data_IF_288129306549
#
_entry.id   IF_288129306549
#
_cell.length_a   1.000
_cell.length_b   1.000
_cell.length_c   1.000
_cell.angle_alpha   90.00
_cell.angle_beta   90.00
_cell.angle_gamma   90.00
#
_symmetry.space_group_name_H-M   'P 1'
#
loop_
_entity.id
_entity.type
_entity.pdbx_description
1 polymer ?
#
# COMPACT_ATOMS: atom_id res chain seq x y z
N UNK A 1 11.15 66.74 -50.94
CA UNK A 1 9.80 67.04 -50.24
C UNK A 1 9.15 67.90 -51.41
N UNK A 2 7.75 67.36 -51.19
CA UNK A 2 6.65 66.53 -51.05
C UNK A 2 6.47 65.20 -52.02
N UNK A 3 6.12 64.01 -51.12
CA UNK A 3 4.64 63.93 -50.15
C UNK A 3 3.45 63.60 -50.99
N UNK A 4 2.92 62.25 -50.89
CA UNK A 4 1.17 61.83 -51.51
C UNK A 4 0.85 61.80 -52.95
N UNK A 5 1.09 60.28 -52.99
CA UNK A 5 0.01 59.11 -54.34
C UNK A 5 0.84 57.81 -54.40
N UNK A 6 0.39 56.93 -54.23
CA UNK A 6 -0.84 57.00 -54.94
C UNK A 6 -1.24 55.40 -53.84
N UNK A 7 -2.35 55.10 -53.37
CA UNK A 7 -3.32 53.80 -52.84
C UNK A 7 -3.42 53.13 -54.23
N UNK A 8 -3.46 51.90 -54.54
CA UNK A 8 -4.29 50.44 -54.26
C UNK A 8 -3.82 49.34 -55.24
N UNK A 9 -4.13 48.24 -54.74
CA UNK A 9 -4.41 46.83 -54.75
C UNK A 9 -3.45 45.95 -53.47
N UNK A 10 -4.06 45.04 -53.77
CA UNK A 10 -5.61 44.32 -53.05
C UNK A 10 -5.11 42.89 -52.22
N UNK A 11 -6.42 42.88 -51.72
CA UNK A 11 -6.64 41.41 -50.84
C UNK A 11 -6.24 40.19 -51.18
N UNK A 12 -6.22 39.64 -50.66
CA UNK A 12 -5.61 38.19 -50.64
C UNK A 12 -4.02 37.10 -50.01
N UNK A 13 -3.66 36.83 -49.45
CA UNK A 13 -3.64 35.70 -49.06
C UNK A 13 -3.78 35.28 -47.49
N UNK A 14 -4.61 34.68 -46.85
CA UNK A 14 -4.16 34.01 -45.72
C UNK A 14 -3.38 32.74 -46.03
N UNK A 15 -2.37 32.60 -45.40
CA UNK A 15 -1.83 31.61 -44.67
C UNK A 15 -0.33 31.58 -44.28
N UNK A 16 -0.04 31.00 -43.47
CA UNK A 16 1.29 30.01 -42.73
C UNK A 16 1.85 30.56 -42.03
N UNK A 17 1.96 30.57 -40.42
CA UNK A 17 3.11 29.85 -39.94
C UNK A 17 3.37 31.03 -38.10
N UNK A 18 2.42 30.78 -37.44
CA UNK A 18 2.53 30.56 -35.88
C UNK A 18 1.59 29.91 -34.81
N UNK A 19 1.66 28.47 -35.26
CA UNK A 19 1.31 27.83 -34.09
C UNK A 19 2.09 26.61 -33.99
N UNK A 20 3.19 26.95 -33.38
CA UNK A 20 4.00 26.05 -32.69
C UNK A 20 3.03 25.46 -31.66
N UNK A 21 2.07 25.01 -31.41
CA UNK A 21 1.56 24.41 -30.44
C UNK A 21 2.83 23.47 -29.03
N UNK A 22 2.82 24.34 -28.12
CA UNK A 22 3.38 23.51 -27.42
C UNK A 22 2.01 22.92 -26.74
N UNK A 23 2.67 21.31 -26.31
CA UNK A 23 1.88 21.01 -25.47
C UNK A 23 1.24 21.95 -24.36
N UNK A 24 0.29 22.46 -24.31
CA UNK A 24 -0.42 22.82 -22.97
C UNK A 24 -0.82 21.48 -22.45
N UNK A 25 -0.10 21.47 -21.44
CA UNK A 25 -0.10 19.93 -20.61
C UNK A 25 -2.05 20.59 -19.87
N UNK A 26 -2.62 19.46 -20.52
CA UNK A 26 -3.96 19.46 -21.06
C UNK A 26 -4.36 19.40 -19.18
N UNK A 27 -5.22 20.37 -18.51
CA UNK A 27 -5.11 20.59 -17.30
C UNK A 27 -6.17 19.30 -16.99
N UNK A 28 -5.57 18.60 -16.01
CA UNK A 28 -6.55 17.25 -15.50
C UNK A 28 -7.83 17.62 -14.99
N UNK A 29 -8.56 16.91 -15.51
CA UNK A 29 -9.88 17.18 -15.05
C UNK A 29 -10.52 16.75 -13.60
N UNK A 30 -11.01 17.37 -13.05
CA UNK A 30 -11.45 17.38 -12.09
C UNK A 30 -12.00 16.05 -11.12
N UNK A 31 -12.33 15.12 -12.19
CA UNK A 31 -12.53 13.51 -11.62
C UNK A 31 -11.01 13.17 -11.34
N UNK A 32 -9.93 13.50 -12.76
CA UNK A 32 -8.62 13.08 -12.47
C UNK A 32 -7.80 13.47 -11.09
N UNK A 33 -7.97 14.83 -10.67
CA UNK A 33 -8.11 15.08 -9.33
C UNK A 33 -8.35 14.63 -8.15
N UNK A 34 -9.38 13.74 -8.11
CA UNK A 34 -10.44 12.90 -7.30
C UNK A 34 -10.00 12.31 -7.25
N UNK A 35 -10.13 11.23 -8.25
CA UNK A 35 -8.98 10.21 -8.27
C UNK A 35 -7.62 9.94 -7.33
N UNK A 36 -6.85 10.94 -7.73
CA UNK A 36 -5.25 11.26 -7.76
C UNK A 36 -5.25 11.46 -6.15
N UNK A 37 -5.97 12.39 -5.49
CA UNK A 37 -6.62 12.46 -3.69
C UNK A 37 -6.77 11.21 -3.11
N UNK A 38 -8.24 10.22 -3.59
CA UNK A 38 -8.11 9.23 -3.08
C UNK A 38 -7.03 8.23 -3.40
N UNK A 39 -6.14 8.27 -3.95
CA UNK A 39 -4.87 6.90 -4.06
C UNK A 39 -3.74 7.83 -3.07
N UNK A 40 -3.87 8.99 -2.73
CA UNK A 40 -2.97 9.59 -2.16
C UNK A 40 -3.49 9.78 -0.73
N UNK A 41 -4.49 9.64 -0.53
CA UNK A 41 -5.52 8.81 1.04
C UNK A 41 -4.65 7.83 0.95
N UNK A 42 -4.97 6.86 0.34
CA UNK A 42 -4.56 5.29 0.64
C UNK A 42 -3.36 5.02 0.86
N UNK A 43 -2.20 6.34 -0.12
CA UNK A 43 -0.78 5.77 0.17
C UNK A 43 -0.47 6.29 1.65
N UNK A 44 -1.37 7.68 2.44
CA UNK A 44 -0.99 7.94 3.74
C UNK A 44 -1.68 7.15 4.53
N UNK A 45 -2.52 6.38 4.40
CA UNK A 45 -2.95 5.02 5.35
C UNK A 45 -1.75 3.73 5.28
N UNK A 46 -0.97 3.91 4.06
CA UNK A 46 -0.34 2.48 3.73
C UNK A 46 0.72 3.16 5.15
N UNK A 47 1.24 4.61 4.59
CA UNK A 47 2.69 4.68 5.14
C UNK A 47 2.35 4.62 6.89
N UNK A 48 0.78 4.96 7.63
CA UNK A 48 0.70 4.86 8.63
C UNK A 48 0.72 3.77 9.58
N UNK A 49 0.23 2.50 8.42
CA UNK A 49 -0.08 1.62 8.80
C UNK A 49 1.64 0.58 9.14
N UNK A 50 2.27 1.26 8.00
CA UNK A 50 3.91 1.28 8.46
C UNK A 50 3.73 -0.54 7.74
N UNK A 51 4.77 -1.59 8.89
CA UNK A 51 5.58 -2.47 8.41
C UNK A 51 4.28 -3.23 7.81
N UNK A 52 3.33 -3.51 8.30
CA UNK A 52 2.22 -4.47 8.60
C UNK A 52 1.55 -3.59 6.92
N UNK A 53 1.63 -2.53 6.74
CA UNK A 53 1.01 -2.41 4.84
C UNK A 53 2.11 -2.81 4.10
N UNK A 54 3.35 -2.61 4.43
CA UNK A 54 4.57 -3.11 3.68
C UNK A 54 4.37 -4.66 3.27
N UNK A 55 4.24 -5.37 4.70
CA UNK A 55 4.63 -6.69 4.40
C UNK A 55 3.19 -7.13 3.74
N UNK A 56 1.78 -6.44 3.44
CA UNK A 56 1.01 -6.85 3.01
C UNK A 56 1.18 -6.60 1.80
N UNK A 57 2.00 -5.39 0.90
CA UNK A 57 1.64 -5.05 -0.38
C UNK A 57 3.17 -6.27 -0.80
N UNK A 58 3.63 -6.64 -0.20
CA UNK A 58 4.89 -7.91 -0.67
C UNK A 58 3.85 -9.25 -0.57
N UNK A 59 3.11 -9.44 -0.09
CA UNK A 59 2.44 -11.03 0.28
C UNK A 59 2.92 -11.87 1.24
N UNK A 60 3.46 -11.12 2.16
CA UNK A 60 4.78 -12.00 3.09
C UNK A 60 3.21 -12.03 4.03
N UNK A 61 2.39 -13.06 3.87
CA UNK A 61 1.33 -13.67 4.89
C UNK A 61 1.46 -13.88 5.94
N UNK A 62 2.18 -14.59 6.68
CA UNK A 62 2.81 -15.13 7.66
C UNK A 62 3.82 -14.05 8.54
N UNK A 63 4.03 -13.03 8.22
CA UNK A 63 4.16 -11.75 8.70
C UNK A 63 3.40 -10.36 8.84
N UNK A 64 2.40 -10.63 8.18
CA UNK A 64 1.06 -10.13 8.65
C UNK A 64 0.74 -10.65 9.51
N UNK A 65 0.45 -11.84 9.72
CA UNK A 65 -0.29 -12.86 10.54
C UNK A 65 -0.04 -12.52 12.16
N UNK A 66 1.61 -12.25 12.01
CA UNK A 66 2.57 -11.89 13.16
C UNK A 66 1.82 -11.06 13.87
N UNK A 67 1.53 -9.45 13.28
CA UNK A 67 1.47 -8.32 13.52
C UNK A 67 -0.19 -8.01 13.55
N UNK A 68 -0.94 -8.62 13.16
CA UNK A 68 -2.23 -8.58 13.12
C UNK A 68 -3.06 -10.00 13.79
N UNK A 69 -2.72 -10.86 13.98
CA UNK A 69 -3.72 -12.34 14.53
C UNK A 69 -2.80 -12.75 15.52
N UNK A 70 -3.56 -12.94 16.90
CA UNK A 70 -3.91 -14.00 17.72
C UNK A 70 -3.02 -15.73 17.94
N UNK A 71 -3.26 -15.95 16.97
CA UNK A 71 -3.46 -17.36 16.57
C UNK A 71 -1.98 -17.58 16.21
N UNK A 72 -1.06 -16.47 15.70
CA UNK A 72 0.22 -16.28 15.55
C UNK A 72 1.29 -16.09 16.85
N UNK A 73 0.94 -15.27 17.06
CA UNK A 73 1.43 -13.64 18.72
C UNK A 73 0.74 -13.94 19.72
N UNK A 74 1.66 -14.45 20.71
CA UNK A 74 1.39 -13.86 21.48
C UNK A 74 0.63 -12.33 22.30
N UNK A 75 1.62 -11.51 21.68
CA UNK A 75 1.88 -9.90 22.43
C UNK A 75 1.12 -8.94 20.93
N UNK A 76 0.16 -9.43 20.46
CA UNK A 76 -0.51 -8.41 19.44
C UNK A 76 -0.97 -7.46 20.08
N UNK A 77 -1.26 -7.05 21.40
CA UNK A 77 -1.63 -6.05 22.31
C UNK A 77 -0.73 -4.69 22.50
N UNK A 78 0.78 -5.56 22.39
CA UNK A 78 1.87 -4.25 22.29
C UNK A 78 2.21 -4.01 20.73
N UNK A 79 1.65 -4.10 19.88
CA UNK A 79 2.10 -3.69 18.47
C UNK A 79 0.93 -2.61 18.76
N UNK A 80 2.18 -1.41 18.52
CA UNK A 80 1.03 -0.34 18.22
C UNK A 80 1.06 0.29 16.85
N UNK A 81 0.05 -0.33 15.83
CA UNK A 81 0.01 -0.19 14.39
C UNK A 81 -0.41 1.50 14.30
N UNK A 82 0.08 2.29 13.36
CA UNK A 82 0.09 3.81 13.24
C UNK A 82 0.85 4.66 13.99
N UNK A 83 1.47 4.11 15.74
CA UNK A 83 2.42 5.43 16.09
C UNK A 83 3.54 5.26 15.78
N UNK A 84 3.95 6.49 16.08
CA UNK A 84 5.85 6.80 15.40
C UNK A 84 6.71 6.02 16.35
N UNK A 85 6.24 5.54 17.40
CA UNK A 85 7.08 4.73 18.41
C UNK A 85 6.89 3.50 18.53
N UNK A 86 6.13 2.87 17.61
CA UNK A 86 6.17 1.18 17.34
C UNK A 86 7.16 0.64 16.57
N UNK A 87 7.69 -0.21 16.78
CA UNK A 87 8.54 -1.21 16.03
C UNK A 87 7.90 -1.09 14.62
N UNK A 88 6.37 -1.05 14.04
CA UNK A 88 6.16 -0.41 12.86
C UNK A 88 6.18 0.48 12.33
N UNK A 89 6.59 1.82 13.06
CA UNK A 89 7.12 2.54 11.87
C UNK A 89 8.19 2.30 11.01
N UNK A 90 7.91 2.97 9.50
CA UNK A 90 9.05 3.02 8.55
C UNK A 90 10.24 3.12 9.35
N UNK A 91 9.94 4.42 9.52
CA UNK A 91 11.50 5.09 9.84
C UNK A 91 12.60 4.37 11.19
N UNK A 92 11.85 4.00 11.95
CA UNK A 92 12.44 2.37 13.07
C UNK A 92 12.65 1.46 12.33
N UNK A 93 12.18 0.68 11.12
CA UNK A 93 12.32 -0.70 10.73
C UNK A 93 13.60 -0.46 9.76
N UNK A 94 13.59 1.05 9.37
CA UNK A 94 14.47 0.89 8.28
C UNK A 94 16.31 1.40 8.96
N UNK A 95 15.83 1.67 9.69
CA UNK A 95 17.07 2.17 11.03
C UNK A 95 17.52 0.80 11.81
N UNK A 96 16.51 -0.34 12.00
CA UNK A 96 16.77 -1.30 12.57
C UNK A 96 17.64 -2.28 11.77
N UNK A 97 17.76 -2.22 10.32
CA UNK A 97 18.45 -2.83 9.39
C UNK A 97 19.84 -2.57 9.87
N UNK A 98 20.37 -1.42 10.34
CA UNK A 98 21.86 -1.45 10.52
C UNK A 98 22.07 -2.09 11.88
N UNK A 99 21.96 -2.46 12.23
CA UNK A 99 21.85 -3.93 13.22
C UNK A 99 22.08 -4.95 12.70
N UNK A 100 21.72 -5.47 11.60
CA UNK A 100 22.02 -6.83 11.08
C UNK A 100 23.02 -6.43 9.79
N UNK A 101 23.40 -5.21 9.67
CA UNK A 101 24.32 -4.57 8.71
C UNK A 101 25.72 -5.10 9.71
N UNK A 102 25.65 -4.29 10.97
CA UNK A 102 26.69 -4.98 11.62
C UNK A 102 26.92 -6.10 11.82
N UNK A 103 25.74 -7.08 12.60
CA UNK A 103 26.50 -8.14 12.97
C UNK A 103 27.09 -8.73 11.80
N UNK A 104 26.47 -8.66 10.60
CA UNK A 104 27.05 -9.08 9.48
C UNK A 104 28.72 -8.76 9.42
N UNK A 105 28.78 -7.51 9.57
CA UNK A 105 30.31 -7.44 9.37
C UNK A 105 30.75 -8.02 10.83
N UNK A 106 30.44 -8.19 11.80
CA UNK A 106 31.18 -8.52 12.73
C UNK A 106 31.22 -10.20 12.67
N UNK A 107 30.54 -10.73 12.08
CA UNK A 107 30.08 -12.24 11.32
C UNK A 107 31.93 -12.35 10.76
N UNK A 108 31.49 -11.95 9.46
CA UNK A 108 32.69 -11.36 8.54
C UNK A 108 34.18 -11.70 9.13
N UNK A 109 34.24 -10.71 10.27
CA UNK A 109 35.64 -11.17 11.10
C UNK A 109 36.37 -12.51 11.74
N UNK A 110 35.11 -12.88 11.70
CA UNK A 110 34.92 -14.47 11.91
C UNK A 110 34.95 -16.03 11.04
N UNK A 111 34.99 -15.25 9.74
CA UNK A 111 34.67 -16.31 8.70
C UNK A 111 32.96 -16.54 8.11
N UNK A 112 32.46 -15.94 9.03
CA UNK A 112 30.52 -16.72 9.45
C UNK A 112 30.26 -16.10 8.19
N UNK A 113 29.34 -16.83 7.61
CA UNK A 113 28.30 -16.62 6.55
C UNK A 113 27.21 -15.11 6.80
N UNK A 114 27.15 -14.47 6.09
CA UNK A 114 26.13 -13.08 6.30
C UNK A 114 24.83 -13.70 6.66
N UNK A 115 24.12 -13.36 7.47
CA UNK A 115 22.26 -13.30 7.94
C UNK A 115 21.57 -12.73 6.52
N UNK A 116 20.69 -13.36 6.76
CA UNK A 116 19.73 -12.77 5.41
C UNK A 116 18.69 -12.35 6.75
N UNK A 117 17.63 -11.22 5.95
CA UNK A 117 16.54 -10.65 6.42
C UNK A 117 15.82 -11.50 5.97
N UNK A 118 14.36 -12.12 6.67
CA UNK A 118 13.05 -12.66 6.39
C UNK A 118 12.44 -11.55 7.00
N UNK A 119 11.30 -11.50 5.81
CA UNK A 119 9.91 -10.90 6.75
C UNK A 119 9.01 -11.51 7.58
N UNK A 120 9.10 -12.38 7.90
CA UNK A 120 8.77 -13.07 9.05
C UNK A 120 9.83 -13.04 10.21
N UNK A 121 10.77 -13.43 10.44
CA UNK A 121 11.44 -12.97 11.34
C UNK A 121 11.70 -11.34 11.56
N UNK A 122 11.39 -10.50 10.84
CA UNK A 122 11.50 -9.51 11.33
C UNK A 122 9.90 -8.64 12.06
N UNK A 123 8.93 -9.25 11.19
CA UNK A 123 7.38 -9.02 12.11
C UNK A 123 7.82 -9.80 13.25
N UNK A 124 8.52 -10.88 13.71
CA UNK A 124 8.45 -11.73 14.83
C UNK A 124 9.61 -10.29 15.41
N UNK A 125 10.24 -10.23 15.43
CA UNK A 125 10.79 -8.51 16.01
C UNK A 125 10.26 -7.92 16.17
N UNK A 126 9.77 -7.13 15.79
CA UNK A 126 8.82 -5.94 15.99
C UNK A 126 8.12 -6.35 16.68
N UNK A 127 7.02 -7.09 16.78
CA UNK A 127 6.51 -7.53 18.51
C UNK A 127 7.14 -7.75 19.66
N UNK A 128 8.16 -8.74 18.91
CA UNK A 128 9.38 -8.42 20.25
C UNK A 128 9.75 -7.41 21.02
N UNK A 129 10.12 -6.91 20.27
CA UNK A 129 10.30 -5.01 20.59
C UNK A 129 9.56 -4.36 20.99
N UNK A 130 8.58 -3.95 20.45
CA UNK A 130 7.43 -3.56 21.11
C UNK A 130 7.09 -4.13 22.57
N UNK A 131 6.39 -5.41 22.70
CA UNK A 131 6.36 -6.02 23.93
C UNK A 131 7.57 -5.83 25.39
N UNK A 132 8.76 -6.01 24.60
CA UNK A 132 9.73 -5.97 25.80
C UNK A 132 10.44 -4.06 25.54
N UNK A 133 10.02 -3.45 25.50
CA UNK A 133 9.96 -2.06 25.57
C UNK A 133 9.54 -1.77 27.25
N UNK A 134 8.33 -2.37 27.93
CA UNK A 134 8.12 -2.39 28.98
C UNK A 134 8.59 -3.80 29.82
N UNK A 135 9.00 -4.47 29.31
CA UNK A 135 9.39 -6.04 29.87
C UNK A 135 11.04 -6.39 30.03
N UNK A 136 11.66 -6.25 30.75
CA UNK A 136 12.86 -6.07 30.37
C UNK A 136 13.57 -7.53 30.66
N UNK A 137 13.20 -8.54 29.85
CA UNK A 137 13.48 -9.65 30.08
C UNK A 137 12.68 -10.07 28.02
N UNK A 138 13.46 -11.58 27.85
CA UNK A 138 13.65 -12.33 26.53
C UNK A 138 11.81 -12.87 26.39
N UNK A 139 11.41 -12.33 25.10
CA UNK A 139 9.85 -12.66 24.98
C UNK A 139 9.47 -13.91 24.41
N UNK A 140 10.60 -14.92 24.27
CA UNK A 140 10.20 -16.28 24.52
C UNK A 140 9.41 -16.64 23.41
N UNK A 141 8.38 -16.12 22.92
CA UNK A 141 7.56 -16.10 22.28
C UNK A 141 7.74 -17.24 20.77
N UNK A 142 8.78 -17.57 20.57
CA UNK A 142 8.97 -18.10 19.23
C UNK A 142 10.07 -19.27 19.81
N UNK A 143 10.29 -19.91 18.78
CA UNK A 143 11.41 -20.94 18.83
C UNK A 143 12.55 -20.70 17.92
N UNK A 144 13.04 -19.12 17.34
CA UNK A 144 14.10 -18.63 17.44
C UNK A 144 15.21 -17.85 18.64
N UNK A 145 16.13 -17.96 18.31
CA UNK A 145 17.16 -16.94 18.87
C UNK A 145 16.96 -15.67 19.08
N UNK A 146 17.01 -14.74 20.24
CA UNK A 146 16.82 -13.48 20.31
C UNK A 146 17.91 -12.47 21.20
N UNK A 147 18.00 -11.57 20.58
CA UNK A 147 18.91 -10.50 21.27
C UNK A 147 18.21 -9.89 21.49
N UNK A 148 18.12 -9.01 22.60
CA UNK A 148 17.54 -7.70 23.13
C UNK A 148 18.57 -6.68 23.87
N UNK A 149 18.26 -5.30 23.55
CA UNK A 149 19.22 -4.74 24.10
C UNK A 149 18.14 -3.37 24.35
N UNK A 150 18.40 -2.66 25.56
CA UNK A 150 17.51 -1.33 25.84
C UNK A 150 18.38 -0.36 26.32
N UNK A 151 18.02 0.76 25.19
CA UNK A 151 18.87 1.95 25.06
C UNK A 151 18.40 3.31 25.35
N UNK A 152 18.97 4.32 26.19
CA UNK A 152 18.59 5.98 26.59
C UNK A 152 18.41 6.65 24.95
N UNK A 153 19.24 6.34 23.95
CA UNK A 153 19.52 6.70 22.77
C UNK A 153 19.35 5.85 21.64
N UNK A 154 18.72 6.57 20.44
CA UNK A 154 18.39 5.61 19.22
C UNK A 154 20.25 5.48 18.44
N UNK A 155 21.13 6.35 19.02
CA UNK A 155 22.14 5.75 18.49
C UNK A 155 23.10 5.02 19.21
N UNK A 156 22.65 4.30 20.56
CA UNK A 156 23.31 3.60 21.00
C UNK A 156 23.65 2.27 20.00
N UNK A 157 24.82 1.90 20.03
CA UNK A 157 25.97 0.44 19.04
C UNK A 157 25.33 -0.64 20.03
N UNK A 158 24.11 -1.20 19.81
CA UNK A 158 23.99 -2.30 20.72
C UNK A 158 24.47 -3.50 20.21
N UNK A 159 25.05 -3.77 18.91
CA UNK A 159 26.06 -4.48 18.13
C UNK A 159 27.67 -4.69 18.84
N UNK A 160 28.30 -3.80 19.27
CA UNK A 160 29.05 -3.12 19.72
C UNK A 160 28.99 -4.03 21.67
N UNK A 161 27.97 -3.48 22.06
CA UNK A 161 27.54 -4.54 23.34
C UNK A 161 27.55 -5.75 23.26
N UNK A 162 27.04 -6.51 21.92
CA UNK A 162 26.36 -7.87 22.39
C UNK A 162 27.74 -8.70 21.76
N UNK A 163 28.44 -8.22 20.48
CA UNK A 163 29.21 -8.78 19.91
C UNK A 163 30.87 -8.26 20.66
N UNK A 164 31.24 -6.83 20.30
CA UNK A 164 32.66 -7.18 21.12
C UNK A 164 32.91 -6.95 22.63
N UNK A 165 32.14 -6.38 23.04
CA UNK A 165 32.18 -6.60 25.06
C UNK A 165 32.22 -7.80 25.01
N UNK A 166 31.04 -8.67 25.10
CA UNK A 166 30.90 -10.62 25.14
C UNK A 166 31.83 -11.09 24.75
N UNK A 167 32.65 -10.32 23.96
CA UNK A 167 33.75 -11.93 22.93
C UNK A 167 35.12 -11.32 24.00
N UNK A 168 35.26 -10.13 23.97
CA UNK A 168 36.13 -10.19 24.95
C UNK A 168 36.52 -11.24 26.09
N UNK A 169 34.85 -11.64 26.87
CA UNK A 169 34.19 -12.02 28.01
C UNK A 169 34.53 -13.73 27.82
N UNK A 170 34.36 -14.00 26.42
CA UNK A 170 33.82 -15.39 26.18
C UNK A 170 35.50 -15.54 25.82
N UNK A 171 36.35 -15.17 25.13
CA UNK A 171 37.70 -15.40 25.00
C UNK A 171 38.62 -15.51 26.33
N UNK A 172 38.38 -14.97 27.39
CA UNK A 172 39.11 -15.10 28.55
C UNK A 172 38.58 -16.40 29.50
N UNK A 173 37.75 -17.12 28.72
CA UNK A 173 37.63 -18.52 28.76
C UNK A 173 37.75 -19.71 28.09
N UNK A 174 37.91 -18.98 26.75
CA UNK A 174 38.18 -20.24 25.34
C UNK A 174 39.55 -20.69 25.57
N UNK A 175 40.67 -19.33 25.64
CA UNK A 175 41.92 -19.28 25.91
C UNK A 175 42.01 -20.60 26.81
N UNK A 176 41.66 -20.49 27.54
CA UNK A 176 41.80 -21.64 29.06
C UNK A 176 41.12 -22.81 28.85
N UNK A 177 39.82 -23.17 27.94
CA UNK A 177 39.60 -24.37 27.21
C UNK A 177 39.58 -24.50 26.09
N UNK A 178 40.08 -25.67 25.65
CA UNK A 178 40.51 -26.26 24.18
C UNK A 178 39.43 -26.58 23.83
N UNK A 179 38.73 -27.36 24.60
CA UNK A 179 37.33 -27.72 24.25
C UNK A 179 36.29 -26.35 23.59
N UNK A 180 35.72 -25.71 24.47
CA UNK A 180 35.13 -24.36 24.77
C UNK A 180 35.49 -23.76 22.97
N UNK A 181 36.92 -23.27 22.91
CA UNK A 181 37.36 -22.67 21.87
C UNK A 181 36.86 -23.12 20.58
N UNK A 182 36.97 -24.59 20.38
CA UNK A 182 36.88 -25.69 19.31
C UNK A 182 34.94 -25.55 19.13
N UNK A 183 34.19 -24.97 19.96
CA UNK A 183 33.07 -24.89 19.71
C UNK A 183 31.91 -23.74 20.01
N UNK A 184 33.04 -22.87 19.83
CA UNK A 184 32.56 -21.09 19.96
C UNK A 184 31.61 -20.65 19.04
N UNK A 185 31.18 -21.31 17.58
CA UNK A 185 30.61 -20.96 16.94
C UNK A 185 29.00 -21.80 16.86
N UNK A 186 28.99 -22.49 18.18
CA UNK A 186 27.53 -23.74 18.25
C UNK A 186 26.72 -23.23 19.69
N UNK A 187 25.96 -22.06 19.36
CA UNK A 187 25.64 -21.76 20.94
C UNK A 187 25.07 -22.71 21.72
N UNK A 188 24.41 -23.85 20.70
CA UNK A 188 23.64 -24.79 21.70
C UNK A 188 24.51 -25.54 22.74
N UNK A 189 25.89 -25.93 21.92
CA UNK A 189 26.91 -26.91 22.71
C UNK A 189 27.21 -25.90 23.58
N UNK A 190 27.86 -24.56 23.36
CA UNK A 190 27.89 -24.05 24.52
C UNK A 190 27.02 -23.76 26.01
N UNK A 191 25.88 -23.56 25.39
CA UNK A 191 24.94 -23.13 26.50
C UNK A 191 24.89 -24.18 27.51
N UNK A 192 25.03 -25.38 26.96
CA UNK A 192 24.63 -27.12 27.15
C UNK A 192 25.91 -27.31 28.50
N UNK A 193 27.06 -27.10 27.68
CA UNK A 193 28.07 -27.30 28.09
C UNK A 193 29.20 -26.21 29.23
N UNK A 194 28.57 -24.83 29.00
CA UNK A 194 29.41 -24.16 29.81
C UNK A 194 28.43 -23.41 30.13
N UNK A 195 27.07 -23.15 30.93
CA UNK A 195 26.11 -22.40 31.23
C UNK A 195 26.43 -21.18 31.79
N UNK A 196 27.38 -21.02 32.88
CA UNK A 196 27.83 -20.12 33.29
C UNK A 196 28.69 -19.45 32.25
N UNK A 197 29.49 -19.23 31.47
CA UNK A 197 29.72 -18.76 30.02
C UNK A 197 28.71 -18.33 29.67
N UNK A 198 27.88 -18.69 29.08
CA UNK A 198 26.88 -18.91 28.24
C UNK A 198 26.10 -17.38 29.46
N UNK A 199 25.36 -18.02 29.74
CA UNK A 199 24.10 -16.82 30.71
C UNK A 199 24.96 -16.01 31.64
N UNK A 200 26.13 -16.28 31.59
CA UNK A 200 26.58 -15.34 33.11
C UNK A 200 26.46 -15.77 34.23
N UNK A 201 27.26 -15.76 35.53
CA UNK A 201 26.80 -15.53 36.93
C UNK A 201 25.70 -15.20 37.48
N UNK A 202 24.82 -15.56 37.90
CA UNK A 202 23.33 -15.29 38.38
C UNK A 202 23.59 -14.01 39.48
N UNK A 203 23.11 -12.93 39.13
CA UNK A 203 23.19 -11.59 39.93
C UNK A 203 25.17 -11.03 39.21
N UNK A 204 25.51 -11.35 38.21
CA UNK A 204 26.71 -10.54 37.88
C UNK A 204 26.31 -10.60 35.87
N UNK A 205 25.19 -11.14 35.46
CA UNK A 205 25.07 -11.55 34.15
C UNK A 205 25.77 -10.10 32.94
N UNK A 206 25.36 -8.98 33.54
CA UNK A 206 25.65 -7.43 32.83
C UNK A 206 26.79 -8.04 32.75
N UNK A 207 28.17 -8.52 33.87
CA UNK A 207 29.11 -8.04 33.52
C UNK A 207 29.79 -9.50 32.67
N UNK A 208 29.10 -10.90 33.13
CA UNK A 208 29.77 -12.10 32.93
C UNK A 208 29.28 -12.88 31.27
N UNK A 209 28.12 -12.45 31.05
CA UNK A 209 27.29 -12.95 30.10
C UNK A 209 27.72 -12.75 28.88
N UNK A 210 28.30 -14.01 27.95
CA UNK A 210 28.35 -14.10 26.77
C UNK A 210 27.57 -14.57 25.53
N UNK A 211 25.94 -15.13 26.13
CA UNK A 211 25.22 -15.67 25.26
C UNK A 211 24.71 -14.53 23.95
N UNK A 212 25.03 -13.26 23.89
CA UNK A 212 24.46 -12.22 22.46
C UNK A 212 25.76 -12.78 21.83
N UNK A 213 27.04 -12.55 22.12
CA UNK A 213 27.75 -12.70 21.07
C UNK A 213 27.82 -14.17 20.53
N UNK A 214 27.91 -15.53 21.49
CA UNK A 214 27.64 -16.57 21.16
C UNK A 214 27.17 -16.82 20.14
N UNK A 215 25.74 -16.49 20.05
CA UNK A 215 24.30 -16.60 19.29
C UNK A 215 24.58 -15.62 18.25
N UNK A 216 25.12 -14.69 17.67
CA UNK A 216 25.19 -14.25 17.11
C UNK A 216 26.22 -14.73 16.26
N UNK A 217 27.44 -15.27 16.71
CA UNK A 217 28.24 -16.27 15.83
C UNK A 217 27.93 -17.75 15.68
N UNK A 218 26.97 -18.17 16.20
CA UNK A 218 26.16 -19.34 15.89
C UNK A 218 26.52 -20.05 13.82
N UNK A 219 27.31 -20.44 13.51
CA UNK A 219 27.52 -20.64 12.42
C UNK A 219 26.28 -21.63 11.29
N UNK A 220 25.44 -21.91 12.34
CA UNK A 220 24.22 -22.73 11.79
C UNK A 220 23.19 -21.87 11.36
N UNK A 221 22.92 -20.62 12.37
CA UNK A 221 21.73 -19.34 11.99
C UNK A 221 22.32 -18.78 10.26
N UNK A 222 21.13 -18.66 9.89
CA UNK A 222 21.45 -18.01 8.34
C UNK A 222 19.98 -17.12 8.08
N UNK A 223 19.29 -16.94 8.92
CA UNK A 223 17.72 -15.60 8.54
C UNK A 223 18.06 -14.98 10.23
N UNK A 224 17.57 -13.58 9.62
CA UNK A 224 17.22 -12.95 11.01
C UNK A 224 16.73 -11.56 11.00
N UNK A 225 15.67 -11.13 11.54
CA UNK A 225 15.18 -9.84 11.71
C UNK A 225 15.29 -8.92 12.69
N UNK A 226 15.32 -7.75 12.29
CA UNK A 226 15.52 -6.50 13.23
C UNK A 226 14.12 -5.69 13.45
N UNK A 227 14.90 -5.15 14.92
CA UNK A 227 13.33 -4.35 14.73
C UNK A 227 14.00 -3.13 15.73
N UNK A 228 13.47 -2.03 16.20
CA UNK A 228 13.80 -0.62 17.05
C UNK A 228 12.91 -0.02 17.67
N UNK A 229 11.81 -0.27 18.79
CA UNK A 229 10.70 0.06 19.20
C UNK A 229 11.09 1.32 20.35
N UNK A 230 10.41 2.75 20.26
CA UNK A 230 10.74 3.77 20.64
C UNK A 230 9.08 3.71 21.85
N UNK A 231 8.64 2.46 22.30
CA UNK A 231 7.83 2.15 23.24
C UNK A 231 7.83 2.57 24.88
N UNK A 232 9.04 2.59 25.27
CA UNK A 232 9.72 2.50 26.87
C UNK A 232 9.91 3.36 27.11
N UNK A 233 8.85 2.73 28.87
CA UNK A 233 8.90 3.57 29.88
C UNK A 233 10.52 3.96 30.73
N UNK A 234 11.03 2.81 31.02
CA UNK A 234 12.09 3.15 31.67
C UNK A 234 13.53 3.66 30.23
N UNK A 235 13.81 2.65 29.74
CA UNK A 235 14.63 2.74 28.59
C UNK A 235 13.67 3.43 27.28
N UNK A 236 13.80 4.62 26.57
CA UNK A 236 13.00 4.80 25.13
C UNK A 236 13.12 3.78 24.67
N UNK A 237 14.73 3.41 24.08
CA UNK A 237 14.83 2.50 22.92
C UNK A 237 15.04 1.18 23.07
N UNK A 238 14.38 0.36 22.54
CA UNK A 238 14.89 -1.58 22.56
C UNK A 238 15.09 -1.61 20.87
N UNK A 239 16.24 -2.33 21.04
CA UNK A 239 16.81 -3.03 19.74
C UNK A 239 16.16 -4.39 20.26
N UNK A 240 16.19 -5.12 19.31
CA UNK A 240 16.06 -6.82 18.82
C UNK A 240 16.69 -6.93 18.10
N UNK A 241 17.12 -8.47 17.96
CA UNK A 241 17.31 -8.46 16.48
C UNK A 241 17.38 -10.51 16.94
N UNK A 242 16.39 -10.81 16.23
CA UNK A 242 16.35 -12.43 16.18
C UNK A 242 16.50 -13.63 14.64
N UNK A 243 17.00 -14.41 15.67
CA UNK A 243 17.65 -15.54 14.86
C UNK A 243 17.53 -16.48 14.37
N UNK A 244 17.11 -16.76 13.39
CA UNK A 244 16.93 -18.94 13.05
C UNK A 244 17.97 -19.72 11.93
N UNK A 245 17.17 -21.01 11.72
CA UNK A 245 18.17 -21.66 11.47
C UNK A 245 17.60 -22.45 10.44
N UNK A 246 15.67 -22.37 10.11
CA UNK A 246 14.76 -23.27 9.90
C UNK A 246 14.45 -22.29 8.64
N UNK A 247 13.38 -23.26 7.59
CA UNK A 247 12.44 -22.72 6.68
C UNK A 247 11.09 -21.92 7.13
N UNK A 248 11.06 -22.64 8.41
CA UNK A 248 9.69 -22.42 9.23
C UNK A 248 10.30 -22.03 10.97
N UNK A 249 9.62 -20.92 11.58
CA UNK A 249 9.85 -20.81 12.78
C UNK A 249 8.05 -21.50 13.13
N UNK A 250 8.38 -21.54 15.10
CA UNK A 250 7.28 -22.56 15.52
C UNK A 250 7.25 -20.91 16.54
N UNK A 251 5.31 -20.97 16.86
CA UNK A 251 5.36 -19.92 17.89
C UNK A 251 4.95 -21.13 19.38
N UNK A 252 5.50 -20.56 20.15
CA UNK A 252 5.81 -21.39 21.17
C UNK A 252 4.44 -21.18 22.06
N UNK A 253 3.65 -19.94 21.76
CA UNK A 253 2.56 -19.62 22.51
C UNK A 253 1.12 -20.65 21.98
N UNK A 254 1.15 -21.14 20.67
CA UNK A 254 0.16 -21.70 20.22
C UNK A 254 0.20 -22.85 19.03
N UNK A 255 1.52 -22.97 18.84
CA UNK A 255 2.27 -24.16 18.16
C UNK A 255 2.32 -23.45 16.65
N UNK A 256 1.86 -22.48 16.19
CA UNK A 256 1.55 -22.06 15.02
C UNK A 256 2.84 -22.25 14.06
N UNK A 257 2.93 -22.79 13.02
CA UNK A 257 4.03 -22.94 11.69
C UNK A 257 4.14 -21.86 10.91
N UNK A 258 5.04 -20.96 11.13
CA UNK A 258 4.94 -19.74 10.10
C UNK A 258 6.33 -20.09 8.96
N UNK A 259 6.01 -19.89 7.90
CA UNK A 259 7.22 -20.03 6.81
C UNK A 259 8.21 -18.67 7.24
N UNK A 260 9.35 -18.35 6.77
CA UNK A 260 10.02 -17.28 6.45
C UNK A 260 10.05 -15.98 5.79
N UNK A 261 8.28 -16.29 5.27
CA UNK A 261 8.46 -15.18 3.91
C UNK A 261 9.58 -15.16 3.10
N UNK A 262 9.73 -13.85 2.30
CA UNK A 262 10.83 -13.43 1.34
C UNK A 262 11.94 -13.41 2.11
N UNK A 263 13.27 -14.57 1.62
CA UNK A 263 14.50 -13.97 2.53
C UNK A 263 15.05 -13.04 1.33
N UNK A 264 16.05 -12.16 1.70
CA UNK A 264 17.13 -11.20 1.03
C UNK A 264 18.00 -10.79 2.10
N UNK A 265 19.31 -10.71 0.96
CA UNK A 265 20.22 -9.51 1.93
C UNK A 265 19.49 -8.26 2.77
N UNK A 266 20.33 -7.31 3.74
CA UNK A 266 19.63 -6.53 4.68
C UNK A 266 19.85 -5.40 3.50
N UNK A 267 20.92 -5.23 2.62
CA UNK A 267 20.67 -4.18 1.40
C UNK A 267 19.38 -4.50 0.57
N UNK A 268 19.35 -5.66 -0.13
CA UNK A 268 18.04 -5.75 -0.97
C UNK A 268 16.70 -5.25 0.06
N UNK A 269 16.72 -6.01 1.66
CA UNK A 269 15.79 -5.25 2.23
C UNK A 269 15.53 -4.16 2.27
N UNK A 270 16.61 -3.23 3.04
CA UNK A 270 16.66 -1.47 2.89
C UNK A 270 16.21 -1.32 1.43
N UNK A 271 16.45 -1.58 0.21
CA UNK A 271 16.24 -0.83 -1.11
C UNK A 271 14.85 -1.49 -1.47
N UNK A 272 14.60 -2.52 -1.12
CA UNK A 272 12.78 -3.15 -1.15
C UNK A 272 11.84 -2.59 -0.72
N UNK A 273 12.25 -1.91 1.09
CA UNK A 273 11.50 -1.06 1.62
C UNK A 273 11.18 0.69 1.04
N UNK A 274 12.59 1.09 1.12
CA UNK A 274 12.95 1.81 0.79
C UNK A 274 11.90 2.86 -0.63
N UNK A 275 12.28 1.83 -1.88
CA UNK A 275 11.11 2.10 -2.93
C UNK A 275 9.89 1.88 -2.81
N UNK A 276 9.47 0.94 -1.77
CA UNK A 276 7.97 1.00 -1.40
C UNK A 276 7.58 2.27 -1.08
N UNK A 277 8.45 3.14 0.21
CA UNK A 277 8.12 5.00 0.67
C UNK A 277 8.02 5.20 -0.43
N UNK A 278 9.32 5.39 -1.06
CA UNK A 278 9.19 6.23 -2.44
C UNK A 278 8.01 6.33 -3.28
N UNK A 279 7.26 5.08 -3.92
CA UNK A 279 6.33 4.67 -4.42
C UNK A 279 4.97 5.24 -3.57
N UNK A 280 4.62 5.26 -2.04
CA UNK A 280 3.58 5.89 -1.89
C UNK A 280 4.11 7.87 -1.91
N UNK A 281 4.99 7.85 -1.46
CA UNK A 281 5.46 9.61 -1.36
C UNK A 281 5.31 9.98 -3.03
N UNK A 282 5.60 9.36 -3.92
CA UNK A 282 5.20 9.67 -5.22
C UNK A 282 3.64 9.64 -5.73
N UNK A 283 2.71 8.86 -5.18
CA UNK A 283 1.53 8.82 -5.24
C UNK A 283 0.99 10.36 -4.63
N UNK A 284 1.47 10.56 -3.38
CA UNK A 284 1.06 11.58 -2.49
C UNK A 284 1.41 12.83 -3.39
N UNK A 285 2.94 13.01 -3.96
CA UNK A 285 3.15 14.16 -4.19
C UNK A 285 2.70 14.53 -5.84
N UNK A 286 2.16 13.36 -6.74
CA UNK A 286 1.08 13.40 -7.88
C UNK A 286 -0.26 14.34 -7.08
N UNK A 287 -0.83 13.75 -6.36
CA UNK A 287 -2.20 14.40 -5.96
C UNK A 287 -1.84 15.69 -5.15
N UNK A 288 -0.88 16.19 -4.39
CA UNK A 288 -0.38 17.53 -4.08
C UNK A 288 -0.51 18.64 -5.18
N UNK A 289 0.67 17.79 -6.06
CA UNK A 289 0.60 18.88 -7.38
C UNK A 289 -0.26 19.33 -8.42
N UNK A 290 -1.71 18.39 -8.05
CA UNK A 290 -2.48 18.25 -9.01
C UNK A 290 -3.68 19.66 -8.09
N UNK A 291 -3.57 19.91 -6.92
CA UNK A 291 -4.37 21.10 -6.09
C UNK A 291 -5.69 20.10 -5.61
N UNK A 292 -6.51 21.21 -5.07
CA UNK A 292 -7.72 20.74 -4.62
C UNK A 292 -8.68 20.77 -6.14
N UNK A 293 -9.57 19.58 -6.13
CA UNK A 293 -10.82 19.95 -7.43
C UNK A 293 -11.28 20.88 -7.60
N UNK A 294 -11.46 22.04 -8.21
CA UNK A 294 -12.14 23.33 -8.45
C UNK A 294 -14.05 23.24 -8.74
N UNK A 295 -14.42 23.27 -7.71
CA UNK A 295 -16.00 22.84 -7.70
C UNK A 295 -16.48 24.13 -7.79
N UNK A 296 -15.81 25.50 -8.10
CA UNK A 296 -16.61 26.90 -7.83
C UNK A 296 -17.02 27.53 -8.91
N UNK A 297 -17.03 26.12 -10.25
CA UNK A 297 -18.00 26.82 -11.23
C UNK A 297 -19.48 25.72 -11.70
N UNK A 298 -19.51 24.80 -10.66
CA UNK A 298 -20.48 24.29 -11.31
C UNK A 298 -21.97 25.00 -10.57
N UNK A 299 -22.88 24.70 -11.69
CA UNK A 299 -23.96 24.87 -11.03
C UNK A 299 -24.94 24.10 -9.77
N UNK A 300 -24.69 24.73 -8.47
CA UNK A 300 -26.08 24.04 -7.49
C UNK A 300 -26.48 22.98 -7.71
N UNK A 301 -27.23 23.04 -8.64
CA UNK A 301 -28.30 22.08 -9.57
C UNK A 301 -28.19 21.46 -10.36
N UNK A 302 -26.99 21.27 -10.67
CA UNK A 302 -26.54 20.67 -12.01
C UNK A 302 -24.95 19.48 -11.46
N UNK A 303 -25.11 18.33 -12.30
CA UNK A 303 -24.25 17.42 -11.65
C UNK A 303 -23.61 16.50 -12.88
N UNK A 304 -22.81 16.26 -13.81
CA UNK A 304 -22.19 15.46 -14.62
C UNK A 304 -22.70 14.63 -14.39
N UNK A 305 -23.00 13.57 -15.46
CA UNK A 305 -22.90 12.10 -16.22
C UNK A 305 -22.00 11.26 -16.64
N UNK A 306 -21.11 10.66 -15.90
CA UNK A 306 -19.52 10.41 -15.95
C UNK A 306 -19.91 8.79 -16.65
N UNK A 307 -19.44 8.97 -17.89
CA UNK A 307 -19.36 7.46 -18.77
C UNK A 307 -18.14 7.18 -18.64
N UNK A 308 -17.44 5.19 -18.44
CA UNK A 308 -16.56 4.88 -17.84
C UNK A 308 -16.71 3.52 -18.97
N UNK A 309 -15.68 2.94 -19.21
CA UNK A 309 -15.68 1.94 -20.31
C UNK A 309 -15.30 0.49 -19.46
N UNK A 310 -15.22 -0.34 -19.51
CA UNK A 310 -15.02 -1.43 -18.97
C UNK A 310 -13.95 -2.28 -20.49
N UNK A 311 -12.62 -2.37 -20.13
CA UNK A 311 -12.14 -2.85 -21.53
C UNK A 311 -12.52 -4.27 -21.41
N UNK A 312 -12.23 -4.85 -20.10
CA UNK A 312 -12.57 -6.52 -20.33
C UNK A 312 -13.67 -7.42 -20.39
N UNK A 313 -15.10 -6.15 -20.11
CA UNK A 313 -16.31 -7.06 -20.78
C UNK A 313 -17.09 -6.17 -21.93
N UNK A 314 -16.60 -5.17 -22.28
CA UNK A 314 -16.81 -3.94 -23.52
C UNK A 314 -17.91 -3.53 -22.54
N UNK A 315 -18.36 -2.85 -21.47
CA UNK A 315 -19.37 -2.79 -20.87
C UNK A 315 -19.15 -1.18 -20.79
N UNK A 316 -19.97 -0.45 -21.12
CA UNK A 316 -20.33 0.98 -20.20
C UNK A 316 -20.95 1.49 -18.86
N UNK A 317 -20.38 2.04 -17.93
CA UNK A 317 -21.25 2.52 -16.90
C UNK A 317 -21.37 4.06 -16.80
N UNK A 318 -22.24 4.40 -16.52
CA UNK A 318 -22.80 5.81 -16.40
C UNK A 318 -23.21 6.08 -14.96
N UNK A 319 -22.55 7.17 -14.30
CA UNK A 319 -22.96 7.57 -13.09
C UNK A 319 -22.73 9.29 -12.75
N UNK A 320 -23.62 9.49 -11.75
CA UNK A 320 -23.16 11.47 -11.06
C UNK A 320 -22.67 10.91 -9.75
N UNK A 321 -21.87 9.85 -9.65
CA UNK A 321 -21.20 10.20 -8.29
C UNK A 321 -19.66 9.93 -8.70
N UNK A 322 -19.47 10.99 -8.13
CA UNK A 322 -17.91 11.22 -8.70
C UNK A 322 -16.69 10.09 -7.83
N UNK A 323 -17.60 9.55 -6.69
CA UNK A 323 -17.09 8.39 -5.72
C UNK A 323 -17.16 7.21 -6.59
N UNK A 324 -18.13 6.83 -6.63
CA UNK A 324 -18.69 5.37 -7.89
C UNK A 324 -17.31 5.52 -9.36
N UNK A 325 -17.45 6.55 -9.32
CA UNK A 325 -16.25 7.06 -10.82
C UNK A 325 -15.23 6.67 -10.40
N UNK A 326 -14.23 7.18 -9.38
CA UNK A 326 -13.15 7.06 -8.50
C UNK A 326 -12.84 5.60 -8.14
N UNK A 327 -13.78 4.96 -7.71
CA UNK A 327 -14.01 3.38 -7.40
C UNK A 327 -13.91 2.88 -8.79
N UNK A 328 -14.32 3.03 -10.00
CA UNK A 328 -14.28 2.03 -10.61
C UNK A 328 -13.13 2.43 -11.97
N UNK A 329 -12.13 3.60 -11.47
CA UNK A 329 -10.90 4.07 -12.25
C UNK A 329 -10.25 3.09 -11.76
N UNK A 330 -10.25 3.05 -10.04
CA UNK A 330 -9.28 2.30 -9.35
C UNK A 330 -9.10 0.38 -9.55
N UNK A 331 -10.26 0.81 -10.26
CA UNK A 331 -10.56 -0.90 -10.64
C UNK A 331 -10.69 -1.39 -11.87
N UNK A 332 -9.73 -0.39 -13.10
CA UNK A 332 -9.21 -0.51 -14.23
C UNK A 332 -10.21 -0.34 -15.06
N UNK A 333 -11.25 0.40 -14.38
CA UNK A 333 -12.34 1.05 -15.75
C UNK A 333 -11.32 2.02 -16.63
N UNK A 334 -11.79 2.49 -17.88
CA UNK A 334 -11.19 3.55 -18.37
C UNK A 334 -12.31 4.88 -18.27
N UNK A 335 -11.87 5.56 -17.68
CA UNK A 335 -12.90 6.97 -17.74
C UNK A 335 -13.12 7.85 -19.19
N UNK A 336 -14.02 7.96 -19.64
CA UNK A 336 -14.39 8.23 -21.23
C UNK A 336 -14.69 10.21 -20.65
N UNK A 337 -14.70 10.76 -19.77
CA UNK A 337 -15.34 11.79 -19.48
C UNK A 337 -16.46 12.09 -19.04
N UNK A 338 -17.09 13.42 -19.21
CA UNK A 338 -18.79 13.66 -18.60
C UNK A 338 -19.46 13.62 -20.26
N UNK A 339 -20.46 12.89 -20.01
CA UNK A 339 -21.05 12.10 -21.41
C UNK A 339 -22.29 13.21 -21.35
N UNK A 340 -22.77 14.05 -19.97
CA UNK A 340 -23.71 15.00 -19.97
C UNK A 340 -24.26 15.40 -18.65
N UNK A 341 -24.45 16.74 -18.76
CA UNK A 341 -25.09 17.31 -17.56
C UNK A 341 -26.52 17.25 -17.28
N UNK A 342 -26.60 16.78 -15.80
CA UNK A 342 -28.05 16.55 -15.28
C UNK A 342 -28.41 17.48 -14.21
N UNK A 343 -29.71 17.50 -13.94
CA UNK A 343 -30.31 18.00 -12.73
C UNK A 343 -29.95 17.14 -11.21
N UNK A 344 -29.89 18.13 -10.27
CA UNK A 344 -29.98 17.36 -8.68
C UNK A 344 -31.39 16.90 -8.88
N UNK A 345 -32.12 17.42 -8.97
CA UNK A 345 -33.80 17.62 -9.04
C UNK A 345 -34.76 17.59 -10.48
N UNK A 346 -35.83 17.02 -9.88
CA UNK A 346 -37.11 16.95 -10.93
C UNK A 346 -37.12 15.43 -11.20
N UNK A 347 -37.30 14.80 -12.92
CA UNK A 347 -37.80 13.61 -12.66
C UNK A 347 -37.21 12.54 -12.82
N UNK A 348 -37.14 11.56 -11.82
CA UNK A 348 -36.36 10.71 -11.55
C UNK A 348 -35.91 9.46 -12.95
N UNK A 349 -34.42 8.99 -13.57
CA UNK A 349 -33.94 8.39 -14.09
C UNK A 349 -33.36 7.11 -12.62
N UNK A 350 -33.99 6.04 -13.26
CA UNK A 350 -34.15 4.86 -12.33
C UNK A 350 -32.45 4.05 -12.92
N UNK A 351 -31.96 3.58 -11.72
CA UNK A 351 -30.96 2.81 -12.65
C UNK A 351 -31.06 0.74 -11.92
N UNK A 352 -31.25 0.24 -12.97
CA UNK A 352 -31.46 -1.03 -12.67
C UNK A 352 -30.47 -2.15 -13.33
N UNK A 353 -29.54 -2.95 -12.54
CA UNK A 353 -28.75 -3.81 -12.83
C UNK A 353 -29.13 -5.57 -13.11
N UNK A 354 -28.52 -5.94 -13.82
CA UNK A 354 -28.59 -7.50 -14.29
C UNK A 354 -27.67 -8.17 -13.55
N UNK A 355 -27.66 -9.02 -12.44
CA UNK A 355 -26.65 -10.26 -12.07
C UNK A 355 -26.05 -10.70 -13.03
N UNK A 356 -27.06 -11.51 -13.94
CA UNK A 356 -26.55 -12.28 -14.48
C UNK A 356 -25.31 -11.66 -15.79
N UNK A 357 -25.76 -10.71 -16.53
CA UNK A 357 -25.09 -10.12 -17.53
C UNK A 357 -23.70 -8.93 -16.78
N UNK A 358 -24.25 -8.62 -15.67
CA UNK A 358 -23.65 -7.29 -15.54
C UNK A 358 -24.17 -6.10 -16.28
N UNK A 359 -25.12 -6.07 -16.75
CA UNK A 359 -25.50 -4.67 -17.22
C UNK A 359 -26.05 -3.92 -16.54
N UNK A 360 -26.27 -2.34 -16.87
CA UNK A 360 -26.94 -1.40 -15.98
C UNK A 360 -27.91 -1.02 -17.46
N UNK A 361 -29.10 -0.23 -16.70
CA UNK A 361 -30.08 0.52 -17.33
C UNK A 361 -30.33 1.31 -16.68
N UNK A 362 -30.38 2.18 -17.50
CA UNK A 362 -31.09 3.57 -16.94
C UNK A 362 -32.71 4.13 -17.96
N UNK A 363 -33.19 4.58 -17.29
CA UNK A 363 -34.58 4.87 -17.61
C UNK A 363 -35.42 5.76 -16.40
N UNK A 364 -35.84 7.10 -17.07
CA UNK A 364 -37.46 8.25 -16.56
C UNK A 364 -38.33 7.38 -16.68
N UNK A 365 -38.91 5.91 -17.14
CA UNK A 365 -39.85 5.49 -17.15
C UNK A 365 -40.19 4.62 -15.73
N UNK A 366 -40.47 4.66 -15.03
CA UNK A 366 -41.06 3.94 -13.94
C UNK A 366 -41.60 2.57 -14.27
N UNK A 367 -42.88 2.47 -15.23
CA UNK A 367 -43.03 1.06 -15.39
C UNK A 367 -41.77 0.14 -16.07
N UNK A 368 -40.99 0.86 -17.18
CA UNK A 368 -39.78 -0.18 -17.36
C UNK A 368 -39.10 -0.56 -16.49
N UNK A 369 -38.61 0.22 -15.57
CA UNK A 369 -37.57 0.09 -14.42
C UNK A 369 -38.64 -0.65 -13.16
N UNK A 370 -39.93 -0.56 -13.02
CA UNK A 370 -41.26 -1.86 -12.30
C UNK A 370 -40.85 -3.54 -13.37
N UNK A 371 -41.03 -3.31 -14.51
CA UNK A 371 -40.68 -4.45 -14.95
C UNK A 371 -39.59 -5.02 -15.10
N UNK A 372 -38.20 -4.38 -15.01
CA UNK A 372 -36.99 -4.82 -14.99
C UNK A 372 -37.04 -6.00 -13.35
N UNK A 373 -36.84 -4.86 -12.61
CA UNK A 373 -37.05 -5.39 -11.31
C UNK A 373 -37.78 -6.20 -10.78
N UNK A 374 -39.25 -6.47 -11.38
CA UNK A 374 -40.03 -6.94 -10.41
C UNK A 374 -40.28 -8.87 -11.46
N UNK A 375 -39.82 -8.24 -12.48
CA UNK A 375 -40.57 -9.70 -13.21
C UNK A 375 -39.59 -9.90 -14.19
N UNK A 376 -38.41 -9.52 -14.63
CA UNK A 376 -37.47 -9.76 -15.68
C UNK A 376 -36.02 -9.68 -14.49
N UNK A 377 -36.36 -9.79 -13.04
CA UNK A 377 -35.21 -10.32 -11.84
C UNK A 377 -33.91 -9.48 -11.93
N UNK A 378 -33.85 -8.07 -12.65
CA UNK A 378 -32.79 -6.85 -12.37
C UNK A 378 -33.18 -6.94 -10.44
N UNK A 379 -32.02 -6.55 -10.45
CA UNK A 379 -31.76 -5.38 -9.10
C UNK A 379 -31.62 -4.07 -9.30
N UNK A 380 -32.54 -3.35 -8.42
CA UNK A 380 -33.22 -2.00 -8.22
C UNK A 380 -32.25 -1.47 -7.38
N UNK A 381 -31.50 -0.13 -8.30
CA UNK A 381 -30.48 0.60 -7.72
C UNK A 381 -30.59 1.85 -7.34
N UNK A 382 -31.94 2.22 -7.49
CA UNK A 382 -32.54 3.53 -7.04
C UNK A 382 -32.61 4.46 -8.54
N UNK A 383 -32.58 5.89 -7.97
CA UNK A 383 -32.20 6.86 -8.62
C UNK A 383 -30.51 7.23 -8.92
N UNK A 384 -30.30 7.09 -10.27
CA UNK A 384 -28.91 7.66 -10.39
C UNK A 384 -29.13 9.30 -10.34
N UNK A 385 -29.88 9.86 -11.21
CA UNK A 385 -29.92 11.61 -11.48
C UNK A 385 -31.34 11.67 -11.26
N UNK A 386 -31.74 12.88 -11.93
CA UNK A 386 -32.78 13.47 -12.04
C UNK A 386 -32.49 14.14 -13.56
N UNK A 387 -33.79 14.58 -14.09
CA UNK A 387 -33.70 15.19 -15.28
C UNK A 387 -34.70 16.41 -15.05
N UNK A 388 -34.64 17.45 -15.37
CA UNK A 388 -35.33 18.62 -15.39
C UNK A 388 -36.48 19.05 -16.53
N UNK A 389 -37.22 19.42 -16.92
CA UNK A 389 -38.10 20.04 -18.08
C UNK A 389 -37.53 21.32 -18.65
N UNK A 390 -36.55 21.67 -17.88
CA UNK A 390 -35.53 22.61 -18.72
C UNK A 390 -34.68 21.90 -19.65
N UNK A 391 -34.15 21.04 -19.60
CA UNK A 391 -33.35 20.31 -20.21
C UNK A 391 -33.06 20.56 -21.85
N UNK A 392 -32.43 20.88 -22.53
CA UNK A 392 -32.58 21.41 -24.34
C UNK A 392 -32.10 20.49 -24.57
N UNK A 393 -30.71 19.53 -24.53
CA UNK A 393 -29.80 18.42 -25.17
C UNK A 393 -30.18 16.93 -25.29
N UNK A 394 -30.67 16.66 -26.45
CA UNK A 394 -31.31 15.36 -26.47
C UNK A 394 -30.37 14.20 -25.78
N UNK A 395 -30.50 13.59 -24.62
CA UNK A 395 -29.73 11.82 -24.93
C UNK A 395 -30.33 10.88 -25.49
N UNK A 396 -29.84 10.42 -26.16
CA UNK A 396 -30.26 9.19 -26.98
C UNK A 396 -29.72 8.02 -26.85
N UNK A 397 -30.79 7.17 -26.73
CA UNK A 397 -30.53 5.71 -26.20
C UNK A 397 -30.77 4.54 -27.49
N UNK A 398 -29.20 3.66 -27.13
CA UNK A 398 -29.56 2.96 -28.29
C UNK A 398 -29.34 1.28 -27.67
N UNK A 399 -30.11 0.12 -28.29
CA UNK A 399 -29.62 -0.96 -27.57
C UNK A 399 -28.82 -2.11 -28.04
N UNK A 400 -27.77 -2.50 -27.74
CA UNK A 400 -26.92 -3.62 -28.45
C UNK A 400 -27.69 -4.98 -28.17
N UNK A 401 -28.22 -5.53 -29.35
CA UNK A 401 -28.85 -6.89 -29.56
C UNK A 401 -27.97 -8.23 -28.78
N UNK A 402 -26.41 -7.84 -29.06
CA UNK A 402 -25.42 -9.32 -29.10
C UNK A 402 -25.14 -9.18 -27.56
N UNK A 403 -24.72 -7.93 -26.79
CA UNK A 403 -24.23 -8.41 -25.26
C UNK A 403 -25.62 -7.67 -24.11
N UNK A 404 -26.67 -7.30 -24.62
CA UNK A 404 -27.44 -6.36 -24.07
C UNK A 404 -26.86 -5.47 -23.75
N UNK A 405 -26.32 -4.40 -23.94
CA UNK A 405 -25.82 -3.20 -23.73
C UNK A 405 -26.30 -2.08 -23.72
N UNK A 406 -26.32 -0.44 -23.18
CA UNK A 406 -27.25 0.71 -23.57
C UNK A 406 -26.37 1.19 -23.59
N UNK A 407 -26.38 2.37 -24.74
CA UNK A 407 -25.48 3.45 -24.96
C UNK A 407 -26.44 4.53 -24.85
N UNK A 408 -25.66 5.76 -23.60
CA UNK A 408 -26.71 7.03 -23.47
C UNK A 408 -25.71 8.05 -23.87
N UNK A 409 -25.87 8.64 -24.85
CA UNK A 409 -25.52 10.21 -25.54
C UNK A 409 -25.88 11.22 -25.92
N UNK A 410 -25.22 12.43 -26.06
CA UNK A 410 -25.91 13.36 -26.71
C UNK A 410 -25.34 13.37 -28.16
N UNK A 411 -24.04 12.63 -28.35
CA UNK A 411 -23.93 12.97 -30.10
C UNK A 411 -24.66 12.01 -30.96
N UNK A 412 -25.10 12.35 -31.41
CA UNK A 412 -26.52 12.12 -32.14
C UNK A 412 -25.80 11.62 -33.65
N UNK A 413 -24.21 11.53 -33.71
CA UNK A 413 -23.28 11.03 -34.71
C UNK A 413 -23.37 9.64 -33.86
N UNK A 414 -22.65 9.89 -32.52
CA UNK A 414 -22.13 8.65 -31.89
C UNK A 414 -23.71 7.54 -32.12
N UNK A 415 -25.02 8.07 -31.90
CA UNK A 415 -25.95 7.31 -32.09
C UNK A 415 -26.06 6.40 -33.22
N UNK A 416 -26.05 7.96 -34.41
CA UNK A 416 -26.52 7.33 -36.01
C UNK A 416 -25.37 5.95 -36.15
N UNK A 417 -23.87 6.23 -35.96
CA UNK A 417 -23.07 5.72 -36.21
C UNK A 417 -23.03 3.74 -35.38
N UNK A 418 -24.04 3.66 -34.16
CA UNK A 418 -23.89 2.47 -33.31
C UNK A 418 -25.03 1.73 -34.74
N UNK A 419 -26.16 2.69 -34.30
CA UNK A 419 -27.57 1.91 -34.84
C UNK A 419 -27.39 1.54 -36.73
N UNK A 420 -25.97 2.17 -37.24
CA UNK A 420 -26.01 1.65 -38.38
C UNK A 420 -25.59 0.71 -38.24
N UNK A 421 -24.68 -0.07 -37.64
CA UNK A 421 -23.58 -1.13 -37.23
C UNK A 421 -24.60 -2.11 -36.39
N UNK A 422 -25.53 -2.39 -36.43
CA UNK A 422 -27.00 -3.08 -35.55
C UNK A 422 -27.25 -3.09 -34.86
N UNK A 423 -27.25 -2.17 -33.85
CA UNK A 423 -27.88 -1.31 -32.57
C UNK A 423 -29.05 -0.91 -32.65
N UNK A 424 -29.98 -1.54 -31.97
CA UNK A 424 -31.38 -1.00 -32.45
C UNK A 424 -31.74 0.52 -31.28
N UNK A 425 -31.99 1.27 -32.12
CA UNK A 425 -32.37 2.71 -31.95
C UNK A 425 -33.03 2.66 -31.42
N UNK A 426 -33.08 2.99 -29.61
CA UNK A 426 -34.68 3.38 -29.15
C UNK A 426 -34.80 4.93 -28.84
N UNK A 427 -34.21 5.95 -29.67
CA UNK A 427 -34.67 7.20 -29.97
C UNK A 427 -34.32 8.14 -28.53
N UNK A 428 -34.84 9.20 -28.27
CA UNK A 428 -34.61 10.06 -27.02
C UNK A 428 -34.98 9.92 -25.85
N UNK A 429 -33.90 9.32 -24.68
CA UNK A 429 -34.37 9.23 -23.44
C UNK A 429 -35.07 9.66 -22.45
N UNK A 430 -34.46 10.87 -22.62
CA UNK A 430 -34.63 11.80 -21.48
C UNK A 430 -33.44 12.97 -22.31
N UNK A 431 -33.80 14.64 -21.47
CA UNK A 431 -33.14 15.88 -21.88
C UNK A 431 -32.24 15.87 -20.88
N UNK A 432 -31.11 16.12 -21.33
CA UNK A 432 -29.80 16.56 -20.53
C UNK A 432 -29.73 18.59 -20.66
N UNK A 433 -29.36 18.84 -19.67
CA UNK A 433 -29.00 20.28 -19.20
C UNK A 433 -27.98 20.75 -20.30
N UNK A 434 -27.76 21.76 -20.74
CA UNK A 434 -26.92 22.83 -21.73
C UNK A 434 -25.29 23.05 -21.35
#
# INVERSE_FOLDING_TARGET
>A
MPKNATKLTAAIILAALALTLTPVAQAATSIEILAAQKQAETARAKLNQGAIAYFRDKGAVAAVKVLTDRSSTKYLDSVQAGSQNSATNISLLLRSINILDEANAKRATEGLPPLQMSDTITAISIVDADWSANHIKHSKQYNSAENLGWAWDITDNVVYRWWDKEKVRFEQHATKDARLQSIRHDAYEVAKGWPTVYYGVAGQEQETQTGHYVTMSDSTIQYAGTAISHLGRQYPYVMALNMHNQLQVRSNSNGANLNLGRTMTATAFRADLTNWVNTQNTIISKAENMGPADDSQQDPNSQPVHRLYNPNHGLHHYTASDTETVSLINSGWRYEGVSFTQSKTGTPVYRAYDPRTGNHHWTASQREYQVLTWKRGWRGEGVGWYTSGAGSVNVWRAYNPRNGEHLYTTSETEYRTVTSRGWRGEGVAWKAMK
#
